data_IF_899916942353
#
_entry.id   IF_899916942353
#
_cell.length_a   1.000
_cell.length_b   1.000
_cell.length_c   1.000
_cell.angle_alpha   90.00
_cell.angle_beta   90.00
_cell.angle_gamma   90.00
#
_symmetry.space_group_name_H-M   'P 1'
#
loop_
_entity.id
_entity.type
_entity.pdbx_description
1 polymer ?
#
# COMPACT_ATOMS: atom_id res chain seq x y z
N UNK A 1 -8.65 14.29 7.10
CA UNK A 1 -7.96 14.89 6.11
C UNK A 1 -6.22 14.56 5.48
N UNK A 2 -5.48 14.13 6.69
CA UNK A 2 -4.20 14.16 5.96
C UNK A 2 -4.15 12.43 5.55
N UNK A 3 -4.72 11.52 6.40
CA UNK A 3 -4.55 10.02 5.99
C UNK A 3 -5.33 9.84 4.45
N UNK A 4 -6.68 9.81 4.35
CA UNK A 4 -7.60 9.92 3.22
C UNK A 4 -6.85 11.04 1.75
N UNK A 5 -5.91 11.46 2.24
CA UNK A 5 -5.18 12.36 0.81
C UNK A 5 -3.85 11.30 0.44
N UNK A 6 -3.32 10.95 1.49
CA UNK A 6 -2.46 9.82 1.34
C UNK A 6 -3.03 8.11 0.62
N UNK A 7 -3.95 8.13 1.09
CA UNK A 7 -4.82 6.68 0.99
C UNK A 7 -4.92 7.53 -0.93
N UNK A 8 -5.73 7.55 -1.17
CA UNK A 8 -5.86 8.44 -2.82
C UNK A 8 -4.49 8.55 -3.44
N UNK A 9 -3.54 9.17 -2.68
CA UNK A 9 -2.25 9.28 -3.61
C UNK A 9 -1.57 7.53 -3.70
N UNK A 10 -1.54 6.64 -2.72
CA UNK A 10 -1.26 5.49 -2.94
C UNK A 10 -2.14 4.88 -4.06
N UNK A 11 -3.43 5.14 -3.53
CA UNK A 11 -4.30 4.01 -5.01
C UNK A 11 -4.50 5.04 -6.40
N UNK A 12 -3.92 5.61 -6.42
CA UNK A 12 -3.05 6.08 -7.73
C UNK A 12 -2.15 5.46 -8.30
N UNK A 13 -1.43 4.83 -7.46
CA UNK A 13 -0.56 3.83 -8.27
C UNK A 13 -0.72 2.38 -8.38
N UNK A 14 -1.91 2.49 -8.91
CA UNK A 14 -2.79 1.26 -9.39
C UNK A 14 -2.57 -0.07 -8.35
N UNK A 15 -2.68 -0.17 -6.98
CA UNK A 15 -2.73 -1.56 -6.65
C UNK A 15 -3.89 -2.00 -6.68
N UNK A 16 -3.76 -3.73 -6.83
CA UNK A 16 -4.85 -4.67 -6.83
C UNK A 16 -6.04 -4.64 -6.05
N UNK A 17 -5.98 -3.82 -4.80
CA UNK A 17 -6.86 -3.64 -4.05
C UNK A 17 -6.79 -2.21 -3.39
N UNK A 18 -8.27 -1.53 -3.15
CA UNK A 18 -7.46 -0.36 -2.81
C UNK A 18 -7.36 -0.19 -1.38
N UNK A 19 -5.74 1.09 -0.89
CA UNK A 19 -5.84 1.02 0.60
C UNK A 19 -6.49 1.20 1.48
N UNK A 20 -6.48 0.70 2.63
CA UNK A 20 -7.34 0.29 4.32
C UNK A 20 -6.42 1.19 5.23
N UNK A 21 -7.40 2.01 5.47
CA UNK A 21 -6.88 3.01 7.00
C UNK A 21 -7.12 2.16 8.28
N UNK A 22 -6.48 1.38 9.51
CA UNK A 22 -6.76 0.26 10.12
C UNK A 22 -7.27 1.11 11.53
N UNK A 23 -7.48 2.70 11.48
CA UNK A 23 -7.59 3.46 12.69
C UNK A 23 -6.85 3.13 13.70
N UNK A 24 -5.41 2.68 13.64
CA UNK A 24 -4.64 2.70 14.59
C UNK A 24 -3.01 3.63 14.29
N UNK A 25 -3.33 4.13 12.94
CA UNK A 25 -2.06 4.97 12.58
C UNK A 25 -1.53 4.02 11.65
N UNK A 26 -2.01 2.88 10.70
CA UNK A 26 -1.14 2.23 10.08
C UNK A 26 -2.53 1.95 8.71
N UNK A 27 -1.94 1.95 7.36
CA UNK A 27 -2.50 1.95 6.76
C UNK A 27 -1.89 -0.03 6.17
N UNK A 28 -3.03 -0.45 5.45
CA UNK A 28 -3.41 -1.89 4.93
C UNK A 28 -2.94 -1.55 3.38
N UNK A 29 -1.95 -1.79 2.64
CA UNK A 29 -1.72 -1.60 1.20
C UNK A 29 -1.34 -3.02 0.43
N UNK A 30 -2.30 -3.39 -0.68
CA UNK A 30 -1.70 -4.36 -1.39
C UNK A 30 -0.63 -4.06 -2.41
N UNK A 31 -0.04 -4.95 -2.54
CA UNK A 31 0.70 -4.94 -3.68
C UNK A 31 0.80 -6.18 -4.70
N UNK A 32 1.14 -6.47 -6.00
CA UNK A 32 1.25 -7.52 -6.57
C UNK A 32 2.76 -7.97 -6.48
N UNK A 33 2.85 -9.33 -6.13
CA UNK A 33 4.40 -10.28 -5.94
C UNK A 33 4.22 -11.32 -6.90
N UNK A 34 5.30 -11.58 -7.18
CA UNK A 34 5.46 -12.93 -8.02
C UNK A 34 5.88 -13.57 -7.56
N UNK A 35 5.59 -14.98 -7.04
CA UNK A 35 6.52 -16.12 -6.33
C UNK A 35 7.92 -16.97 -7.50
N UNK A 36 8.60 -17.61 -6.93
CA UNK A 36 9.86 -18.15 -7.87
C UNK A 36 9.24 -19.20 -8.96
N UNK A 37 8.39 -19.78 -8.99
CA UNK A 37 7.44 -20.16 -10.06
C UNK A 37 6.41 -18.96 -11.30
N UNK A 38 7.06 -17.85 -11.21
CA UNK A 38 6.35 -16.52 -11.75
C UNK A 38 4.99 -16.79 -11.53
N UNK A 39 4.05 -16.93 -10.53
CA UNK A 39 2.65 -16.89 -10.05
C UNK A 39 2.35 -15.98 -9.70
N UNK A 40 1.65 -14.92 -10.21
CA UNK A 40 0.76 -13.81 -9.57
C UNK A 40 0.31 -14.01 -8.20
N UNK A 41 0.66 -12.93 -7.02
CA UNK A 41 0.57 -13.27 -6.18
C UNK A 41 -0.16 -11.32 -5.30
N UNK A 42 -0.91 -11.23 -4.44
CA UNK A 42 -1.60 -9.99 -3.98
C UNK A 42 -1.03 -10.14 -2.55
N UNK A 43 -0.26 -9.48 -2.16
CA UNK A 43 0.11 -9.23 -0.82
C UNK A 43 -0.18 -8.34 0.02
N UNK A 44 -0.74 -8.19 1.07
CA UNK A 44 -0.87 -7.38 1.65
C UNK A 44 -0.01 -6.96 3.26
N UNK A 45 0.67 -5.37 3.25
CA UNK A 45 1.77 -5.13 3.60
C UNK A 45 0.99 -3.79 4.52
N UNK A 46 1.53 -3.87 5.98
CA UNK A 46 1.04 -3.13 6.94
C UNK A 46 2.36 -1.78 7.18
N UNK A 47 2.10 -0.54 7.17
CA UNK A 47 2.52 0.05 6.89
C UNK A 47 2.21 1.50 7.86
N UNK A 48 2.95 2.11 8.81
CA UNK A 48 2.66 3.49 8.71
C UNK A 48 2.10 4.23 8.36
N UNK A 49 0.70 5.10 8.66
CA UNK A 49 0.37 6.10 7.46
C UNK A 49 0.83 7.70 7.52
N UNK A 50 1.96 7.41 6.90
CA UNK A 50 3.04 8.74 6.55
C UNK A 50 3.30 8.14 5.48
N UNK A 51 4.06 9.86 4.48
CA UNK A 51 4.38 9.54 3.13
C UNK A 51 5.49 9.20 2.70
N UNK A 52 6.98 8.65 3.88
CA UNK A 52 7.57 8.31 3.91
C UNK A 52 7.72 6.81 3.90
N UNK A 53 7.13 6.35 4.77
CA UNK A 53 6.99 4.58 4.16
C UNK A 53 6.13 4.50 3.48
N UNK A 54 4.81 5.17 2.93
CA UNK A 54 4.57 5.00 1.68
C UNK A 54 5.74 4.97 0.32
N UNK A 55 6.41 6.24 0.25
CA UNK A 55 7.39 5.97 -0.97
C UNK A 55 8.13 4.87 -0.74
N UNK A 56 8.73 4.77 0.68
CA UNK A 56 9.74 2.96 0.92
C UNK A 56 8.85 1.76 0.06
N UNK A 57 7.81 2.00 0.40
CA UNK A 57 7.02 0.55 -0.50
C UNK A 57 6.74 0.78 -1.81
N UNK A 58 6.87 1.64 -2.44
CA UNK A 58 6.80 2.20 -3.62
C UNK A 58 7.71 2.20 -4.67
N UNK A 59 9.10 2.21 -3.74
CA UNK A 59 10.33 2.41 -4.49
C UNK A 59 10.86 4.16 -4.81
N UNK A 60 10.19 4.87 -3.87
CA UNK A 60 10.43 6.79 -4.80
C UNK A 60 11.68 7.20 -3.77
#
# INVERSE_FOLDING_TARGET
>A
MKVARLMAWIDGHFGPEPCTFNGDGTLTVAAIAFDASGRRIVERVVIPATIDSARDLLGY
#
